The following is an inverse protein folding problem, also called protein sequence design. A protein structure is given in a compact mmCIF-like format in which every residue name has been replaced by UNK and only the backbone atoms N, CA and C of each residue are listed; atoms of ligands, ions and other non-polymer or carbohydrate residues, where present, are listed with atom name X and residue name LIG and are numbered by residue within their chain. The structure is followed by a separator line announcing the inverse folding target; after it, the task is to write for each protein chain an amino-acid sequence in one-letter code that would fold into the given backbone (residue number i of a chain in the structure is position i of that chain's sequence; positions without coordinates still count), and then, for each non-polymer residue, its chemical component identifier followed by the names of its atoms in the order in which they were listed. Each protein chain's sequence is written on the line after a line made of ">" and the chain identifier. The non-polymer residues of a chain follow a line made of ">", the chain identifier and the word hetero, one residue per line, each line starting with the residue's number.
data_IF_993382598958
#
_entry.id   IF_993382598958
#
_cell.length_a   1.000
_cell.length_b   1.000
_cell.length_c   1.000
_cell.angle_alpha   90.00
_cell.angle_beta   90.00
_cell.angle_gamma   90.00
#
_symmetry.space_group_name_H-M   'P 1'
#
loop_
_entity.id
_entity.type
_entity.pdbx_description
1 polymer ?
#
# COMPACT_ATOMS: atom_id res chain seq x y z
N UNK A 1 -30.26 -21.16 7.48
CA UNK A 1 -29.44 -20.09 8.22
C UNK A 1 -29.13 -20.82 9.42
N UNK A 2 -27.38 -21.86 9.12
CA UNK A 2 -26.94 -22.25 10.33
C UNK A 2 -26.45 -21.59 11.20
N UNK A 3 -27.35 -21.15 12.33
CA UNK A 3 -26.88 -20.58 13.48
C UNK A 3 -25.42 -21.26 13.98
N UNK A 4 -24.60 -19.68 14.00
CA UNK A 4 -23.00 -20.34 14.38
C UNK A 4 -23.01 -20.58 15.91
N UNK A 5 -23.00 -21.59 16.32
CA UNK A 5 -22.80 -22.28 18.04
C UNK A 5 -22.03 -20.98 18.48
N UNK A 6 -22.47 -20.10 19.61
CA UNK A 6 -21.66 -18.67 20.25
C UNK A 6 -20.79 -19.48 21.24
N UNK A 7 -20.84 -20.46 21.47
CA UNK A 7 -20.22 -21.16 22.86
C UNK A 7 -18.54 -21.74 22.36
N UNK A 8 -18.38 -21.31 21.07
CA UNK A 8 -16.85 -21.95 21.04
C UNK A 8 -15.97 -20.30 19.76
N UNK A 9 -16.13 -19.51 20.24
CA UNK A 9 -15.32 -18.49 19.62
C UNK A 9 -14.49 -18.18 20.32
N UNK A 10 -12.53 -18.48 20.39
CA UNK A 10 -11.53 -18.88 21.08
C UNK A 10 -11.04 -17.24 21.24
N UNK A 11 -10.47 -16.58 22.10
CA UNK A 11 -10.60 -15.19 22.53
C UNK A 11 -9.29 -14.52 20.93
N UNK A 12 -8.62 -15.74 20.54
CA UNK A 12 -7.76 -15.58 19.35
C UNK A 12 -8.42 -14.97 17.82
N UNK A 13 -9.68 -15.83 18.09
CA UNK A 13 -10.73 -15.80 17.31
C UNK A 13 -11.76 -14.40 16.90
N UNK A 14 -11.94 -14.04 18.46
CA UNK A 14 -12.43 -12.72 18.88
C UNK A 14 -11.21 -11.53 18.13
N UNK A 15 -9.84 -11.90 18.46
CA UNK A 15 -9.28 -10.75 18.33
C UNK A 15 -8.94 -10.67 17.06
N UNK A 16 -8.52 -11.79 15.94
CA UNK A 16 -8.31 -11.52 14.90
C UNK A 16 -10.07 -11.43 13.71
N UNK A 17 -11.09 -11.82 14.25
CA UNK A 17 -12.31 -11.20 13.95
C UNK A 17 -12.25 -9.58 13.56
N UNK A 18 -11.87 -9.12 15.25
CA UNK A 18 -11.75 -7.20 15.40
C UNK A 18 -10.80 -6.90 14.70
N UNK A 19 -9.59 -7.77 14.34
CA UNK A 19 -8.78 -6.83 13.44
C UNK A 19 -8.86 -7.21 11.86
N UNK A 20 -10.15 -7.95 11.26
CA UNK A 20 -10.51 -8.01 9.88
C UNK A 20 -11.32 -7.06 9.93
N UNK A 21 -12.15 -7.25 11.26
CA UNK A 21 -13.52 -5.89 10.89
C UNK A 21 -13.18 -4.12 11.00
N UNK A 22 -11.63 -3.90 11.79
CA UNK A 22 -11.05 -2.83 11.37
C UNK A 22 -10.29 -2.98 10.46
N UNK A 23 -9.76 -3.63 9.81
CA UNK A 23 -9.22 -3.86 8.31
C UNK A 23 -10.66 -2.99 7.45
N UNK A 24 -11.73 -3.73 7.55
CA UNK A 24 -12.99 -3.59 6.92
C UNK A 24 -13.30 -2.03 6.78
N UNK A 25 -13.34 -1.89 8.16
CA UNK A 25 -14.04 -0.37 8.67
C UNK A 25 -12.86 0.23 7.83
N UNK A 26 -11.68 0.74 8.10
CA UNK A 26 -11.10 1.47 7.17
C UNK A 26 -11.15 1.49 5.82
N UNK A 27 -10.94 0.43 5.21
CA UNK A 27 -11.28 0.26 3.49
C UNK A 27 -12.29 0.86 3.48
N UNK A 28 -13.17 0.53 4.14
CA UNK A 28 -15.04 1.34 3.42
C UNK A 28 -14.49 2.81 3.73
N UNK A 29 -13.98 3.83 4.72
CA UNK A 29 -13.49 5.21 5.06
C UNK A 29 -12.67 5.89 3.64
N UNK A 30 -11.70 4.88 2.98
CA UNK A 30 -11.35 4.89 1.97
C UNK A 30 -11.33 5.95 1.08
N UNK A 31 -11.14 7.29 0.55
CA UNK A 31 -12.28 8.26 -0.23
C UNK A 31 -13.24 8.93 0.34
N UNK A 32 -13.62 9.34 1.21
CA UNK A 32 -14.07 9.71 2.15
C UNK A 32 -13.63 10.80 3.21
N UNK A 33 -12.54 10.52 3.80
CA UNK A 33 -11.64 11.83 4.46
C UNK A 33 -11.54 13.34 3.64
N UNK A 34 -11.13 14.06 4.46
CA UNK A 34 -10.98 15.33 4.00
C UNK A 34 -9.46 15.06 4.10
N UNK A 35 -8.91 15.80 2.53
CA UNK A 35 -7.60 15.41 2.17
C UNK A 35 -6.67 16.43 2.86
N UNK A 36 -6.11 16.13 3.95
CA UNK A 36 -5.51 17.73 4.61
C UNK A 36 -4.41 17.05 4.82
N UNK A 37 -3.33 15.62 5.30
CA UNK A 37 -2.17 15.73 5.01
C UNK A 37 -1.06 15.78 4.13
N UNK A 38 -0.37 16.98 4.05
CA UNK A 38 0.37 17.39 3.61
C UNK A 38 1.89 16.09 2.75
N UNK A 39 1.72 15.37 1.62
CA UNK A 39 2.76 14.33 1.22
C UNK A 39 3.40 14.73 0.42
N UNK A 40 5.11 14.84 0.21
CA UNK A 40 6.04 15.14 -0.96
C UNK A 40 6.98 14.05 -1.05
N UNK A 41 6.94 13.93 -2.44
CA UNK A 41 7.38 12.37 -3.18
C UNK A 41 8.43 13.00 -4.04
N UNK A 42 9.79 12.45 -4.02
CA UNK A 42 10.64 12.73 -4.73
C UNK A 42 10.26 11.91 -6.23
N UNK A 43 11.10 12.41 -7.29
CA UNK A 43 11.02 12.12 -8.98
C UNK A 43 11.07 10.47 -8.75
N UNK A 44 12.34 9.57 -7.77
CA UNK A 44 11.99 8.30 -7.85
C UNK A 44 11.04 7.90 -6.74
N UNK A 45 10.73 8.13 -6.10
CA UNK A 45 9.27 7.85 -5.17
C UNK A 45 7.82 8.20 -6.03
N UNK A 46 7.74 8.83 -6.56
CA UNK A 46 6.47 9.17 -7.38
C UNK A 46 6.32 8.33 -8.41
N UNK A 47 7.41 7.89 -9.32
CA UNK A 47 7.58 6.40 -10.48
C UNK A 47 7.45 5.46 -9.94
N UNK A 48 8.00 5.05 -8.58
CA UNK A 48 7.66 3.30 -7.91
C UNK A 48 6.48 3.87 -7.37
N UNK A 49 5.79 5.15 -6.77
CA UNK A 49 4.36 4.65 -6.19
C UNK A 49 3.18 4.43 -7.77
N UNK A 50 3.88 5.04 -9.05
CA UNK A 50 2.84 4.90 -9.92
C UNK A 50 2.77 3.19 -10.44
N UNK A 51 3.46 2.89 -10.28
CA UNK A 51 4.20 1.05 -10.37
C UNK A 51 3.37 0.73 -9.83
N UNK A 52 3.90 0.95 -8.40
CA UNK A 52 2.73 0.05 -6.81
C UNK A 52 1.22 0.23 -7.21
N UNK A 53 0.76 1.25 -7.82
CA UNK A 53 -0.20 1.07 -7.78
C UNK A 53 -1.07 0.30 -8.71
N UNK A 54 -0.37 0.79 -10.11
CA UNK A 54 -0.88 0.23 -11.18
C UNK A 54 -0.92 -1.98 -11.27
N UNK A 55 0.35 -2.35 -10.44
CA UNK A 55 0.32 -3.36 -10.10
C UNK A 55 -0.48 -4.08 -8.78
N UNK A 56 -0.93 -2.73 -8.05
CA UNK A 56 -2.45 -3.08 -7.06
C UNK A 56 -3.54 -3.71 -7.44
N UNK A 57 -3.69 -2.60 -8.78
CA UNK A 57 -4.98 -2.27 -9.34
C UNK A 57 -4.99 -3.60 -10.11
N UNK A 58 -4.09 -4.57 -11.03
CA UNK A 58 -4.05 -5.53 -12.23
C UNK A 58 -4.33 -6.60 -11.06
N UNK A 59 -3.34 -6.62 -9.61
CA UNK A 59 -3.88 -8.03 -8.39
C UNK A 59 -5.70 -7.74 -8.15
N UNK A 60 -6.05 -6.31 -8.09
CA UNK A 60 -7.64 -6.16 -7.47
C UNK A 60 -8.40 -6.98 -9.08
N UNK A 61 -8.33 -6.61 -9.39
CA UNK A 61 -8.97 -7.18 -10.93
C UNK A 61 -8.96 -8.24 -11.17
N UNK A 62 -7.74 -9.20 -10.86
CA UNK A 62 -7.70 -10.80 -10.86
C UNK A 62 -8.03 -11.57 -9.82
N UNK A 63 -8.11 -10.47 -8.64
CA UNK A 63 -8.87 -11.74 -7.68
C UNK A 63 -10.22 -11.12 -7.76
N UNK A 64 -11.11 -10.62 -8.48
CA UNK A 64 -12.33 -10.09 -8.47
C UNK A 64 -12.73 -9.66 -6.87
N UNK A 65 -11.22 -8.70 -6.66
CA UNK A 65 -11.77 -8.13 -5.36
C UNK A 65 -11.96 -6.51 -5.29
N UNK A 66 -12.45 -5.90 -6.44
CA UNK A 66 -12.46 -4.62 -6.76
C UNK A 66 -13.12 -3.72 -5.94
N UNK A 67 -12.76 -3.12 -5.19
CA UNK A 67 -13.25 -2.17 -4.16
C UNK A 67 -13.08 -0.99 -4.69
N UNK A 68 -14.98 -0.29 -5.20
CA UNK A 68 -14.45 0.84 -5.66
C UNK A 68 -14.40 2.24 -5.10
N UNK A 69 -14.28 2.03 -3.75
CA UNK A 69 -13.41 3.21 -3.17
C UNK A 69 -12.16 3.24 -3.38
N UNK A 70 -11.41 2.31 -2.87
CA UNK A 70 -10.03 1.74 -3.43
C UNK A 70 -9.81 2.14 -4.92
N UNK A 71 -10.59 1.61 -5.52
CA UNK A 71 -10.60 2.12 -6.79
C UNK A 71 -10.37 3.23 -7.18
N UNK A 72 -11.29 4.45 -7.08
CA UNK A 72 -11.23 5.60 -7.07
C UNK A 72 -10.52 6.31 -6.61
N UNK A 73 -9.57 5.86 -5.27
CA UNK A 73 -8.40 6.46 -3.99
C UNK A 73 -7.17 5.98 -5.13
N UNK A 74 -6.88 4.54 -5.75
CA UNK A 74 -5.99 4.90 -6.74
C UNK A 74 -5.92 5.43 -7.74
N UNK A 75 -7.08 5.71 -8.77
CA UNK A 75 -7.25 6.83 -9.68
C UNK A 75 -6.72 8.19 -9.40
N UNK A 76 -6.95 8.74 -7.89
CA UNK A 76 -6.81 9.63 -7.53
C UNK A 76 -5.27 9.46 -7.20
N UNK A 77 -4.78 8.99 -6.75
CA UNK A 77 -2.64 8.64 -6.52
C UNK A 77 -2.11 8.76 -7.99
N UNK A 78 -2.60 7.89 -8.93
CA UNK A 78 -2.24 7.97 -10.06
C UNK A 78 -2.47 9.52 -10.66
N UNK A 79 -3.19 10.13 -10.83
CA UNK A 79 -3.78 11.64 -11.52
C UNK A 79 -2.48 12.32 -10.99
N UNK A 80 -2.36 12.07 -9.89
CA UNK A 80 -0.96 13.38 -9.37
C UNK A 80 0.29 12.33 -9.35
N UNK A 81 0.69 11.37 -9.74
CA UNK A 81 2.04 10.88 -9.82
C UNK A 81 2.39 10.44 -11.16
N UNK A 82 1.37 9.96 -12.02
CA UNK A 82 1.64 9.76 -13.20
C UNK A 82 2.04 10.76 -14.28
N UNK A 83 2.69 10.15 -15.29
CA UNK A 83 3.43 10.93 -15.90
C UNK A 83 3.33 10.42 -17.61
N UNK A 84 2.88 11.33 -18.56
CA UNK A 84 2.74 10.59 -20.14
C UNK A 84 3.96 10.57 -20.45
N UNK A 85 4.05 9.66 -21.41
CA UNK A 85 5.41 9.48 -22.50
C UNK A 85 5.81 10.99 -22.82
N UNK A 86 6.93 11.29 -22.84
CA UNK A 86 7.25 12.59 -23.14
C UNK A 86 7.28 13.85 -22.31
N UNK A 87 6.91 13.89 -21.15
CA UNK A 87 6.47 14.71 -20.50
C UNK A 87 7.80 14.44 -18.86
N UNK A 88 8.11 15.67 -18.14
CA UNK A 88 8.99 15.60 -17.51
C UNK A 88 8.11 15.58 -15.61
N UNK A 89 8.84 14.63 -15.48
CA UNK A 89 8.45 14.27 -13.90
C UNK A 89 8.87 15.63 -13.19
N UNK A 90 8.33 15.96 -12.13
CA UNK A 90 8.57 17.37 -11.22
C UNK A 90 9.21 16.83 -10.11
N UNK A 91 10.43 17.54 -9.77
CA UNK A 91 11.37 16.82 -9.08
C UNK A 91 10.91 16.49 -7.55
N UNK A 92 9.87 17.35 -6.80
CA UNK A 92 9.27 16.94 -5.72
C UNK A 92 7.46 17.55 -6.04
N UNK A 93 7.03 16.62 -5.98
CA UNK A 93 5.59 16.57 -6.05
C UNK A 93 4.78 16.48 -4.72
N UNK A 94 4.16 17.69 -4.74
CA UNK A 94 3.14 17.43 -3.49
C UNK A 94 1.50 17.39 -3.55
N UNK A 95 0.81 16.64 -2.65
CA UNK A 95 -0.48 16.65 -2.34
C UNK A 95 -1.00 16.06 -1.64
N UNK A 96 -2.35 16.02 -1.12
CA UNK A 96 -2.73 15.32 0.01
C UNK A 96 -3.36 14.59 0.24
N UNK A 97 -3.16 13.82 1.06
CA UNK A 97 -4.60 12.40 1.73
C UNK A 97 -5.13 12.64 3.00
N UNK A 98 -6.21 12.12 2.92
CA UNK A 98 -6.89 11.29 4.23
C UNK A 98 -5.95 10.95 5.45
N UNK A 99 -6.50 11.21 6.44
CA UNK A 99 -5.50 9.90 7.54
C UNK A 99 -5.90 8.89 7.42
N UNK A 100 -7.26 8.03 6.79
CA UNK A 100 -7.25 6.92 6.42
C UNK A 100 -6.42 6.25 5.13
N UNK A 101 -6.66 7.09 4.33
CA UNK A 101 -5.64 6.77 2.83
C UNK A 101 -4.23 6.96 3.03
N UNK A 102 -3.75 7.47 4.26
CA UNK A 102 -2.11 7.28 4.15
C UNK A 102 -2.34 6.23 5.04
N UNK A 103 -2.97 6.23 6.16
CA UNK A 103 -2.76 4.64 6.90
C UNK A 103 -2.68 3.63 6.26
N UNK A 104 -3.61 3.44 5.03
CA UNK A 104 -3.69 2.45 4.27
C UNK A 104 -2.68 2.11 3.47
N UNK A 105 -2.12 3.47 2.76
CA UNK A 105 -1.00 3.36 1.59
C UNK A 105 0.73 2.95 3.00
N UNK A 106 0.43 3.42 4.09
CA UNK A 106 1.76 3.03 5.10
C UNK A 106 1.13 1.58 5.60
N UNK A 107 0.16 1.21 5.26
CA UNK A 107 0.29 -0.57 5.86
C UNK A 107 0.41 -1.00 4.94
N UNK A 108 -0.10 -1.11 3.43
CA UNK A 108 0.48 -1.46 2.55
C UNK A 108 2.04 -1.58 2.11
N UNK A 109 2.79 -0.74 2.59
CA UNK A 109 4.03 -0.20 1.91
C UNK A 109 5.00 -1.21 2.98
N UNK A 110 4.28 -1.28 4.48
CA UNK A 110 5.01 -2.16 5.20
C UNK A 110 4.46 -3.50 5.33
N UNK A 111 3.63 -3.87 4.96
CA UNK A 111 3.44 -5.48 4.61
C UNK A 111 4.08 -5.62 3.03
N UNK A 112 4.62 -5.08 2.18
CA UNK A 112 5.35 -5.17 1.00
C UNK A 112 6.63 -5.23 1.51
N UNK A 113 7.82 -4.59 2.81
CA UNK A 113 8.49 -4.38 2.87
C UNK A 113 9.12 -5.74 3.58
N UNK A 114 8.02 -6.65 4.21
CA UNK A 114 7.89 -7.68 5.22
C UNK A 114 8.20 -9.06 4.34
N UNK A 115 6.90 -8.52 3.52
CA UNK A 115 7.17 -9.64 2.10
C UNK A 115 8.70 -9.84 1.21
N UNK A 116 9.30 -8.97 1.07
CA UNK A 116 10.53 -8.78 0.08
C UNK A 116 11.43 -9.20 1.44
N UNK A 117 11.72 -8.86 2.57
CA UNK A 117 12.35 -9.19 3.59
C UNK A 117 11.94 -11.03 3.92
N UNK A 118 11.04 -11.49 3.55
CA UNK A 118 10.84 -12.94 3.74
C UNK A 118 11.09 -13.45 1.87
N UNK A 119 10.31 -13.41 1.29
CA UNK A 119 11.07 -13.89 0.00
C UNK A 119 12.78 -13.53 0.08
N UNK A 120 13.79 -12.63 0.55
CA UNK A 120 15.09 -12.69 0.71
C UNK A 120 15.63 -13.60 1.58
N UNK A 121 14.96 -13.91 2.13
CA UNK A 121 15.63 -14.79 3.17
C UNK A 121 14.75 -16.53 3.19
N UNK A 122 14.48 -16.14 2.06
CA UNK A 122 14.15 -17.64 1.57
C UNK A 122 15.12 -18.40 0.27
N UNK A 123 15.81 -17.23 -0.02
CA UNK A 123 17.09 -17.46 -1.24
C UNK A 123 18.24 -17.64 -1.15
N UNK A 124 18.66 -19.10 -0.91
CA UNK A 124 20.11 -19.05 -1.61
C UNK A 124 20.87 -18.50 -1.18
N UNK A 125 22.13 -18.68 -0.63
CA UNK A 125 23.39 -18.02 -0.34
C UNK A 125 23.43 -17.30 -1.95
N UNK A 126 23.93 -18.67 -2.77
CA UNK A 126 24.49 -18.27 -3.62
C UNK A 126 23.44 -17.33 -5.27
N UNK A 127 21.71 -16.90 -4.58
CA UNK A 127 21.11 -16.51 -5.50
C UNK A 127 21.62 -15.05 -4.74
N UNK A 128 22.72 -14.47 -5.92
CA UNK A 128 23.29 -13.04 -5.18
C UNK A 128 22.67 -11.84 -5.86
N UNK A 129 22.23 -12.26 -7.09
CA UNK A 129 21.20 -11.11 -8.09
C UNK A 129 20.29 -10.74 -7.64
N UNK A 130 19.67 -12.11 -6.82
CA UNK A 130 18.13 -11.68 -6.52
C UNK A 130 18.27 -10.90 -5.32
N UNK A 131 19.27 -11.63 -4.08
CA UNK A 131 19.55 -10.24 -3.27
C UNK A 131 19.61 -9.18 -3.35
N UNK A 132 20.08 -8.74 -3.87
CA UNK A 132 20.43 -7.19 -4.77
C UNK A 132 19.36 -6.61 -5.08
N UNK A 133 18.93 -7.77 -6.11
CA UNK A 133 17.26 -6.88 -6.22
C UNK A 133 16.03 -6.65 -5.45
N UNK A 134 15.98 -7.57 -4.32
CA UNK A 134 15.27 -7.62 -3.17
C UNK A 134 15.52 -6.38 -2.14
N UNK A 135 16.91 -6.47 -2.09
CA UNK A 135 17.43 -5.19 -1.15
C UNK A 135 17.27 -3.81 -1.78
N UNK A 136 17.05 -3.77 -3.12
CA UNK A 136 16.73 -2.85 -3.71
C UNK A 136 15.35 -2.13 -3.59
N UNK A 137 14.37 -3.04 -3.90
CA UNK A 137 12.83 -3.29 -3.94
C UNK A 137 12.53 -2.70 -2.43
N UNK A 138 13.11 -3.20 -1.43
CA UNK A 138 13.12 -2.93 -0.02
C UNK A 138 13.70 -1.38 0.20
N UNK A 139 14.53 -1.18 -0.16
CA UNK A 139 14.86 0.35 0.23
C UNK A 139 14.25 1.34 -0.85
N UNK A 140 13.54 0.71 -1.93
CA UNK A 140 12.51 1.69 -2.32
C UNK A 140 10.88 1.92 -1.47
N UNK A 141 10.94 0.90 -1.28
CA UNK A 141 9.67 0.56 -0.29
C UNK A 141 9.87 1.33 0.81
N UNK A 142 11.37 1.16 1.67
CA UNK A 142 11.18 2.08 2.59
C UNK A 142 11.89 3.74 2.84
N UNK A 143 12.13 4.04 1.51
CA UNK A 143 12.03 5.76 0.99
C UNK A 143 10.33 6.28 1.18
N UNK A 144 9.80 5.60 0.14
CA UNK A 144 8.51 5.62 -0.05
C UNK A 144 7.75 6.44 1.11
N UNK A 145 7.77 4.91 2.09
CA UNK A 145 7.06 5.00 3.66
C UNK A 145 7.76 6.18 4.59
N UNK A 146 9.49 6.30 3.73
CA UNK A 146 9.80 7.90 4.57
C UNK A 146 8.97 8.92 4.36
N UNK A 147 9.01 9.01 3.14
CA UNK A 147 8.44 10.65 2.67
C UNK A 147 6.68 10.51 2.47
N UNK A 148 5.87 9.53 2.42
CA UNK A 148 4.39 9.10 2.93
C UNK A 148 4.23 9.47 4.24
N UNK A 149 4.84 8.90 5.19
CA UNK A 149 4.91 9.46 7.07
C UNK A 149 4.98 10.78 7.03
N UNK A 150 5.54 11.58 6.23
CA UNK A 150 6.05 13.19 6.32
C UNK A 150 6.79 13.68 7.68
N UNK A 151 7.50 12.75 7.75
CA UNK A 151 8.75 12.97 8.63
C UNK A 151 9.68 14.09 7.56
N UNK A 152 8.94 15.52 8.32
CA UNK A 152 9.73 16.68 8.56
C UNK A 152 10.24 17.32 9.72
#
# INVERSE_FOLDING_TARGET
>A
MKMVNANKINDMDVFNMKQQMKMASAVQKIGKGKRKIEVHLSKGSQRYLDQVITELKKQMEANNAVLPNIQSFFDYIRKQVHVEKGQKREKLKTFNLSYEEQDFLVLQIKSMIKEVENQKQQLKFYNIIKKVLFSSVKAQNELLLKEILNKK
#
